data_IF_126010792466
#
_entry.id   IF_126010792466
#
_cell.length_a   1.000
_cell.length_b   1.000
_cell.length_c   1.000
_cell.angle_alpha   90.00
_cell.angle_beta   90.00
_cell.angle_gamma   90.00
#
_symmetry.space_group_name_H-M   'P 1'
#
loop_
_entity.id
_entity.type
_entity.pdbx_description
1 polymer ?
#
# COMPACT_ATOMS: atom_id res chain seq x y z
N UNK A 1 -48.94 -18.22 -44.56
CA UNK A 1 -47.89 -17.87 -45.15
C UNK A 1 -47.32 -16.45 -45.36
N UNK A 2 -46.17 -16.20 -45.51
CA UNK A 2 -45.76 -14.68 -44.84
C UNK A 2 -45.07 -14.87 -43.98
N UNK A 3 -43.55 -15.14 -43.56
CA UNK A 3 -42.08 -14.99 -44.23
C UNK A 3 -41.57 -14.01 -42.89
N UNK A 4 -40.81 -15.01 -42.77
CA UNK A 4 -39.95 -14.77 -41.48
C UNK A 4 -38.72 -13.59 -42.14
N UNK A 5 -38.50 -12.44 -41.36
CA UNK A 5 -37.64 -11.53 -41.99
C UNK A 5 -36.46 -12.09 -40.53
N UNK A 6 -35.54 -12.75 -40.21
CA UNK A 6 -34.90 -12.69 -39.41
C UNK A 6 -33.68 -11.59 -39.82
N UNK A 7 -33.35 -10.47 -38.89
CA UNK A 7 -32.04 -9.80 -39.08
C UNK A 7 -30.75 -10.39 -38.63
N UNK A 8 -30.18 -11.19 -39.42
CA UNK A 8 -28.86 -11.53 -39.83
C UNK A 8 -27.72 -10.44 -38.75
N UNK A 9 -27.95 -10.09 -37.81
CA UNK A 9 -26.46 -9.66 -37.21
C UNK A 9 -25.46 -10.35 -36.68
N UNK A 10 -24.68 -10.53 -37.44
CA UNK A 10 -23.20 -11.41 -37.68
C UNK A 10 -22.26 -11.17 -36.47
N UNK A 11 -21.32 -12.30 -36.19
CA UNK A 11 -20.61 -12.58 -34.89
C UNK A 11 -19.41 -11.47 -34.55
N UNK A 12 -19.90 -10.24 -34.94
CA UNK A 12 -18.51 -8.77 -34.56
C UNK A 12 -19.35 -8.65 -33.69
N UNK A 13 -18.97 -8.27 -32.56
CA UNK A 13 -19.06 -7.58 -31.06
C UNK A 13 -18.19 -6.62 -31.93
N UNK A 14 -18.55 -5.25 -31.60
CA UNK A 14 -17.97 -4.13 -31.83
C UNK A 14 -17.28 -3.36 -30.30
N UNK A 15 -16.08 -3.55 -29.95
CA UNK A 15 -15.77 -3.23 -28.77
C UNK A 15 -15.78 -1.99 -28.85
N UNK A 16 -16.63 -1.33 -28.02
CA UNK A 16 -16.23 0.13 -28.06
C UNK A 16 -14.77 0.78 -27.82
N UNK A 17 -14.17 1.32 -28.89
CA UNK A 17 -13.13 1.93 -28.55
C UNK A 17 -12.91 2.92 -27.66
N UNK A 18 -12.58 3.18 -26.71
CA UNK A 18 -12.08 4.27 -25.54
C UNK A 18 -11.33 5.02 -26.04
N UNK A 19 -11.20 6.24 -26.91
CA UNK A 19 -10.21 7.21 -27.15
C UNK A 19 -9.92 8.41 -26.19
N UNK A 20 -10.80 7.99 -24.97
CA UNK A 20 -10.55 9.07 -23.92
C UNK A 20 -9.87 8.68 -22.66
N UNK A 21 -8.68 7.87 -22.88
CA UNK A 21 -8.16 7.33 -22.03
C UNK A 21 -7.57 7.89 -20.97
N UNK A 22 -7.89 8.02 -19.52
CA UNK A 22 -6.74 8.96 -19.10
C UNK A 22 -5.79 7.78 -18.06
N UNK A 23 -4.50 8.32 -18.60
CA UNK A 23 -3.07 7.51 -18.08
C UNK A 23 -2.90 8.31 -16.62
N UNK A 24 -1.98 7.76 -15.81
CA UNK A 24 -1.35 8.66 -14.78
C UNK A 24 -0.76 9.90 -14.74
N UNK A 25 0.47 9.76 -16.20
CA UNK A 25 1.14 10.87 -16.27
C UNK A 25 -0.31 11.97 -17.02
N UNK A 26 -0.98 11.97 -17.82
CA UNK A 26 -2.29 12.83 -18.06
C UNK A 26 -2.62 12.88 -16.55
N UNK A 27 -3.49 12.22 -15.36
CA UNK A 27 -3.51 12.52 -14.30
C UNK A 27 -3.02 13.48 -13.67
N UNK A 28 -1.76 13.23 -12.75
CA UNK A 28 -0.94 14.11 -12.21
C UNK A 28 -0.71 15.70 -12.88
N UNK A 29 -0.60 15.38 -14.58
CA UNK A 29 -0.63 16.45 -15.03
C UNK A 29 -1.97 17.72 -15.27
N UNK A 30 -3.26 17.34 -15.56
CA UNK A 30 -3.80 17.69 -15.01
C UNK A 30 -4.28 18.31 -13.61
N UNK A 31 -4.56 17.49 -12.61
CA UNK A 31 -4.10 17.57 -10.77
C UNK A 31 -3.10 18.88 -11.18
N UNK A 32 -1.88 19.32 -11.31
CA UNK A 32 -0.97 20.23 -10.85
C UNK A 32 -1.36 21.24 -11.48
N UNK A 33 -2.28 21.37 -12.22
CA UNK A 33 -2.82 22.42 -12.98
C UNK A 33 -3.51 23.13 -12.11
N UNK A 34 -4.61 22.52 -11.12
CA UNK A 34 -5.24 23.02 -10.36
C UNK A 34 -4.59 23.39 -9.18
N UNK A 35 -3.03 23.19 -9.21
CA UNK A 35 -2.93 24.67 -7.79
C UNK A 35 -1.67 25.34 -8.57
N UNK A 36 -1.62 26.61 -8.32
CA UNK A 36 -0.92 27.18 -8.91
C UNK A 36 0.18 27.62 -7.82
N UNK A 37 0.46 27.35 -7.24
CA UNK A 37 1.25 26.81 -6.50
C UNK A 37 2.89 25.65 -6.76
N UNK A 38 1.99 24.79 -7.82
CA UNK A 38 2.56 23.48 -7.86
C UNK A 38 3.75 23.90 -9.22
N UNK A 39 5.07 23.57 -9.03
CA UNK A 39 5.98 24.03 -9.43
C UNK A 39 6.42 23.06 -10.66
N UNK A 40 5.83 21.55 -10.42
CA UNK A 40 5.89 20.46 -11.31
C UNK A 40 7.10 19.35 -10.65
N UNK A 41 7.91 20.30 -9.48
CA UNK A 41 8.46 19.39 -8.71
C UNK A 41 8.47 17.57 -8.15
N UNK A 42 6.58 17.85 -7.54
CA UNK A 42 5.84 16.57 -7.50
C UNK A 42 5.43 15.76 -8.28
N UNK A 43 5.02 16.14 -9.35
CA UNK A 43 4.32 15.59 -10.42
C UNK A 43 5.89 14.32 -11.23
N UNK A 44 6.75 15.51 -11.58
CA UNK A 44 8.13 14.53 -11.98
C UNK A 44 8.52 13.60 -11.35
N UNK A 45 8.87 13.65 -10.03
CA UNK A 45 8.58 12.64 -8.85
C UNK A 45 7.91 11.38 -9.06
N UNK A 46 6.65 12.15 -9.59
CA UNK A 46 5.36 10.86 -9.40
C UNK A 46 5.96 10.24 -10.51
N UNK A 47 6.25 10.77 -12.11
CA UNK A 47 7.06 9.77 -12.60
C UNK A 47 8.08 9.18 -12.98
N UNK A 48 8.68 9.17 -11.83
CA UNK A 48 10.03 8.56 -11.37
C UNK A 48 9.41 7.19 -10.80
N UNK A 49 8.81 7.28 -9.82
CA UNK A 49 7.77 6.40 -9.02
C UNK A 49 7.41 5.62 -10.19
N UNK A 50 6.28 5.83 -11.05
CA UNK A 50 5.41 5.29 -12.23
C UNK A 50 6.28 4.13 -12.70
N UNK A 51 7.93 4.85 -13.23
CA UNK A 51 9.18 3.97 -13.47
C UNK A 51 9.33 2.55 -13.16
N UNK A 52 9.71 3.11 -11.62
CA UNK A 52 10.25 2.26 -10.50
C UNK A 52 8.64 1.24 -10.41
N UNK A 53 7.83 1.32 -9.98
CA UNK A 53 6.70 0.73 -10.39
C UNK A 53 6.36 -0.69 -11.35
N UNK A 54 6.47 0.25 -12.85
CA UNK A 54 6.61 -0.45 -13.94
C UNK A 54 7.48 -1.43 -14.39
N UNK A 55 9.01 -1.12 -14.33
CA UNK A 55 10.49 -1.85 -13.87
C UNK A 55 10.15 -3.07 -12.87
N UNK A 56 9.66 -2.62 -11.71
CA UNK A 56 9.76 -3.88 -10.59
C UNK A 56 8.37 -5.15 -11.38
N UNK A 57 7.30 -4.64 -11.75
CA UNK A 57 6.20 -5.18 -12.34
C UNK A 57 6.90 -6.15 -13.53
N UNK A 58 7.49 -5.38 -14.35
CA UNK A 58 8.18 -6.24 -15.29
C UNK A 58 9.45 -7.55 -14.47
N UNK A 59 10.40 -7.06 -13.55
CA UNK A 59 10.78 -8.38 -13.72
C UNK A 59 10.01 -9.32 -12.32
N UNK A 60 9.16 -8.89 -11.64
CA UNK A 60 8.28 -9.97 -10.44
C UNK A 60 7.50 -11.24 -12.06
N UNK A 61 7.17 -10.36 -13.11
CA UNK A 61 6.48 -11.69 -13.96
C UNK A 61 7.13 -12.46 -14.68
N UNK A 62 8.83 -11.92 -14.63
CA UNK A 62 9.58 -12.41 -15.51
C UNK A 62 10.41 -13.74 -13.93
N UNK A 63 10.22 -13.48 -13.00
CA UNK A 63 11.36 -14.14 -12.13
C UNK A 63 11.64 -15.12 -12.20
N UNK A 64 10.62 -16.25 -12.63
CA UNK A 64 10.81 -17.66 -12.53
C UNK A 64 11.83 -18.00 -14.07
N UNK A 65 11.37 -17.43 -15.42
CA UNK A 65 11.72 -17.02 -16.64
C UNK A 65 13.62 -16.46 -16.38
N UNK A 66 14.11 -16.11 -15.67
CA UNK A 66 15.49 -15.30 -15.92
C UNK A 66 16.01 -15.33 -14.06
N UNK A 67 15.34 -16.50 -13.57
CA UNK A 67 16.40 -16.80 -12.45
C UNK A 67 16.53 -16.15 -11.07
N UNK A 68 15.33 -15.44 -10.95
CA UNK A 68 15.64 -14.62 -10.40
C UNK A 68 14.60 -14.89 -8.73
N UNK A 69 14.03 -16.33 -8.76
CA UNK A 69 13.84 -16.81 -7.82
C UNK A 69 14.90 -16.88 -6.15
N UNK A 70 14.74 -17.21 -5.04
CA UNK A 70 15.24 -17.78 -3.80
C UNK A 70 16.15 -16.67 -3.41
N UNK A 71 17.68 -16.50 -2.81
CA UNK A 71 17.87 -15.96 -1.89
C UNK A 71 19.15 -15.19 -2.41
N UNK A 72 19.73 -14.09 -2.05
CA UNK A 72 20.37 -13.19 -2.64
C UNK A 72 21.91 -13.16 -1.96
N UNK A 73 21.70 -14.17 -0.64
CA UNK A 73 23.19 -14.36 -0.20
C UNK A 73 23.39 -13.59 1.04
N UNK A 74 22.36 -12.48 1.79
CA UNK A 74 22.70 -11.69 2.64
C UNK A 74 21.26 -11.49 3.48
N UNK A 75 21.25 -11.78 4.58
CA UNK A 75 20.50 -11.29 5.51
C UNK A 75 20.67 -9.63 5.84
N UNK A 76 19.03 -9.16 5.84
CA UNK A 76 19.12 -7.88 6.07
C UNK A 76 18.77 -7.15 7.68
N UNK A 77 19.33 -6.06 8.04
CA UNK A 77 18.82 -5.50 9.72
C UNK A 77 17.39 -5.67 9.82
N UNK A 78 16.28 -6.39 9.27
CA UNK A 78 14.99 -6.56 9.87
C UNK A 78 15.00 -8.04 10.30
N UNK A 79 15.79 -8.78 10.11
CA UNK A 79 16.11 -9.80 10.28
C UNK A 79 15.57 -11.24 9.40
N UNK A 80 15.18 -10.29 7.88
CA UNK A 80 14.69 -11.42 6.91
C UNK A 80 15.71 -11.90 5.86
N UNK A 81 15.38 -13.08 5.53
CA UNK A 81 16.45 -13.44 4.12
C UNK A 81 16.33 -13.16 3.30
N UNK A 82 16.98 -11.47 2.72
CA UNK A 82 17.14 -11.25 1.51
C UNK A 82 16.93 -12.08 -0.13
N UNK A 83 15.86 -11.72 -0.93
CA UNK A 83 15.78 -12.11 -1.68
C UNK A 83 16.44 -11.45 -2.76
N UNK A 84 16.42 -12.14 -4.07
CA UNK A 84 17.25 -11.07 -5.28
C UNK A 84 16.45 -10.33 -6.16
N UNK A 85 14.61 -10.72 -5.73
CA UNK A 85 14.24 -9.91 -6.59
C UNK A 85 14.04 -8.09 -5.36
N UNK A 86 13.97 -8.73 -3.89
CA UNK A 86 14.31 -7.47 -3.07
C UNK A 86 15.39 -6.40 -3.09
N UNK A 87 16.82 -7.28 -3.29
CA UNK A 87 17.70 -6.19 -3.49
C UNK A 87 17.60 -5.38 -5.43
N UNK A 88 16.80 -6.59 -5.83
CA UNK A 88 16.50 -5.52 -7.89
C UNK A 88 15.61 -4.96 -7.92
N UNK A 89 15.05 -4.81 -7.01
CA UNK A 89 13.47 -3.92 -6.66
C UNK A 89 13.75 -2.82 -6.05
N UNK A 90 14.83 -2.54 -4.77
CA UNK A 90 15.34 -1.65 -3.88
C UNK A 90 15.96 -0.99 -5.35
N UNK A 91 16.96 -1.64 -5.66
CA UNK A 91 18.46 -0.79 -7.07
C UNK A 91 17.60 -0.18 -7.83
N UNK A 92 16.39 -0.40 -8.03
CA UNK A 92 15.37 0.02 -9.34
C UNK A 92 14.78 1.16 -8.63
N UNK A 93 14.23 1.61 -7.42
CA UNK A 93 13.20 2.12 -7.10
C UNK A 93 14.74 3.53 -6.37
N UNK A 94 15.82 3.14 -5.63
CA UNK A 94 16.49 3.87 -5.60
C UNK A 94 17.52 4.89 -6.85
N UNK A 95 17.52 4.26 -7.75
CA UNK A 95 17.97 4.98 -9.41
C UNK A 95 17.02 5.91 -9.41
N UNK A 96 15.44 5.23 -9.51
CA UNK A 96 14.64 6.17 -10.05
C UNK A 96 14.10 7.40 -9.21
N UNK A 97 14.55 7.43 -8.09
CA UNK A 97 14.29 7.86 -6.70
C UNK A 97 15.47 9.21 -7.39
N UNK A 98 16.86 8.78 -6.81
CA UNK A 98 18.18 9.68 -7.51
C UNK A 98 17.67 10.34 -9.03
N UNK A 99 17.80 9.76 -9.47
CA UNK A 99 17.33 10.02 -11.14
C UNK A 99 16.05 11.07 -11.28
N UNK A 100 15.27 11.68 -10.30
CA UNK A 100 14.48 11.80 -10.62
C UNK A 100 14.95 13.80 -10.35
N UNK A 101 15.81 13.95 -9.51
CA UNK A 101 16.43 15.14 -9.11
C UNK A 101 15.38 15.75 -8.08
N UNK A 102 14.44 15.29 -7.36
CA UNK A 102 12.95 16.15 -7.14
C UNK A 102 13.31 14.97 -5.13
N UNK A 103 13.95 13.96 -5.16
CA UNK A 103 13.86 13.36 -3.69
C UNK A 103 15.08 13.60 -3.60
N UNK A 104 15.44 14.19 -1.82
CA UNK A 104 16.56 14.39 -1.05
C UNK A 104 17.32 13.09 -0.26
N UNK A 105 15.71 12.50 0.56
CA UNK A 105 15.90 11.74 1.60
C UNK A 105 15.39 10.67 0.87
N UNK A 106 15.71 9.68 0.94
CA UNK A 106 14.88 7.82 0.41
C UNK A 106 15.00 7.05 1.55
N UNK A 107 13.80 6.50 2.57
CA UNK A 107 14.40 5.68 3.46
C UNK A 107 13.32 4.07 2.82
N UNK A 108 13.86 3.08 2.88
CA UNK A 108 13.52 1.89 2.01
C UNK A 108 14.37 0.56 3.48
N UNK A 109 12.98 -0.18 3.31
CA UNK A 109 13.04 -1.00 3.96
C UNK A 109 14.55 -2.23 4.29
N UNK A 110 15.05 -2.28 2.55
CA UNK A 110 16.01 -2.86 2.44
C UNK A 110 17.83 -2.13 3.10
N UNK A 111 17.50 -0.96 3.25
CA UNK A 111 18.12 0.12 3.88
C UNK A 111 18.32 0.47 5.45
N UNK A 112 19.53 0.16 6.00
CA UNK A 112 20.34 0.58 7.34
C UNK A 112 19.93 2.08 7.72
N UNK A 113 20.28 2.78 7.08
CA UNK A 113 20.28 4.22 7.27
C UNK A 113 19.46 4.96 5.80
N UNK A 114 19.30 5.87 5.80
CA UNK A 114 18.75 6.71 5.10
C UNK A 114 19.18 7.27 3.84
N UNK A 115 19.17 7.00 2.76
CA UNK A 115 19.93 7.71 1.46
C UNK A 115 19.87 9.17 1.64
N UNK A 116 20.73 9.73 1.54
CA UNK A 116 20.88 11.24 1.48
C UNK A 116 21.49 11.03 -0.18
N UNK A 117 20.64 11.90 -0.92
CA UNK A 117 21.09 12.52 -2.37
C UNK A 117 21.77 13.69 -2.61
N UNK A 118 22.69 13.95 -1.98
CA UNK A 118 23.64 15.04 -1.97
C UNK A 118 23.85 16.00 -3.26
N UNK A 119 24.22 15.12 -4.16
CA UNK A 119 24.06 15.25 -5.67
C UNK A 119 22.84 16.61 -5.85
N UNK A 120 21.35 16.56 -5.16
CA UNK A 120 20.33 16.95 -5.31
C UNK A 120 20.08 17.95 -3.76
N UNK A 121 21.08 19.21 -3.33
CA UNK A 121 20.12 19.73 -2.35
C UNK A 121 19.50 20.69 -1.86
N UNK A 122 18.58 20.64 -3.20
CA UNK A 122 17.56 21.64 -2.93
C UNK A 122 16.54 20.95 -3.42
N UNK A 123 16.34 19.80 -3.47
CA UNK A 123 15.24 18.70 -3.67
C UNK A 123 14.22 18.82 -2.26
N UNK A 124 12.97 18.79 -2.84
CA UNK A 124 12.02 19.08 -1.17
C UNK A 124 11.27 18.11 -1.06
N UNK A 125 11.66 17.16 -1.15
CA UNK A 125 10.73 15.84 -0.81
C UNK A 125 11.30 14.63 -0.30
N UNK A 126 11.20 14.05 0.51
CA UNK A 126 11.69 12.47 1.39
C UNK A 126 10.68 11.57 0.82
N UNK A 127 11.31 10.20 0.19
CA UNK A 127 10.35 9.19 0.21
C UNK A 127 10.80 7.99 0.81
N UNK A 128 10.25 7.59 1.53
CA UNK A 128 9.82 6.35 2.62
C UNK A 128 9.01 5.16 1.73
N UNK A 129 10.01 3.68 1.45
CA UNK A 129 9.11 2.95 0.83
C UNK A 129 9.73 1.73 1.10
N UNK A 130 8.54 0.38 0.88
CA UNK A 130 9.06 -0.91 1.10
C UNK A 130 9.00 -1.42 -0.72
N UNK A 131 10.18 -1.46 -0.79
CA UNK A 131 10.17 -1.69 -2.37
C UNK A 131 9.55 -3.16 -2.87
N UNK A 132 9.22 -3.88 -1.57
CA UNK A 132 8.75 -5.51 -2.05
C UNK A 132 7.97 -5.81 -1.12
N UNK A 133 7.29 -5.47 -0.41
CA UNK A 133 6.30 -6.16 0.37
C UNK A 133 5.18 -7.70 -0.13
N UNK A 134 5.67 -8.40 1.19
CA UNK A 134 5.19 -9.91 0.91
C UNK A 134 6.32 -10.50 0.00
N UNK A 135 7.34 -10.25 0.09
CA UNK A 135 8.25 -11.27 -0.81
C UNK A 135 8.64 -12.35 -0.34
N UNK A 136 8.67 -12.73 1.00
CA UNK A 136 8.26 -14.19 1.49
C UNK A 136 7.42 -14.78 0.65
N UNK A 137 6.63 -14.64 -0.14
CA UNK A 137 5.52 -14.80 -0.99
C UNK A 137 5.73 -15.02 -2.40
N UNK A 138 7.03 -14.69 -2.68
CA UNK A 138 7.36 -14.29 -4.53
C UNK A 138 7.35 -15.87 -4.94
N UNK A 139 8.26 -16.27 -4.27
CA UNK A 139 8.64 -17.89 -4.96
C UNK A 139 7.33 -18.87 -5.39
N UNK A 140 5.91 -18.53 -4.75
CA UNK A 140 4.96 -19.19 -4.52
C UNK A 140 4.33 -18.48 -5.58
N UNK A 141 4.10 -17.80 -6.17
CA UNK A 141 3.51 -16.94 -6.93
C UNK A 141 1.95 -15.98 -6.70
N UNK A 142 2.18 -15.63 -5.43
CA UNK A 142 1.44 -14.94 -5.20
C UNK A 142 1.70 -13.38 -4.94
N UNK A 143 0.64 -12.46 -4.64
CA UNK A 143 0.92 -11.35 -4.94
C UNK A 143 1.59 -10.91 -4.30
N UNK A 144 2.48 -9.60 -4.22
CA UNK A 144 3.19 -8.82 -3.78
C UNK A 144 3.23 -7.19 -3.76
N UNK A 145 3.87 -6.20 -3.53
CA UNK A 145 3.96 -5.11 -3.67
C UNK A 145 4.84 -3.92 -3.53
N UNK A 146 4.61 -2.89 -3.76
CA UNK A 146 5.29 -1.44 -3.45
C UNK A 146 4.38 -0.79 -2.78
N UNK A 147 4.85 -0.17 -1.48
CA UNK A 147 4.38 0.62 -0.87
C UNK A 147 5.15 1.65 -0.35
N UNK A 148 4.56 3.24 -0.91
CA UNK A 148 5.32 4.37 -0.56
C UNK A 148 4.56 5.20 0.34
N UNK A 149 5.20 6.31 0.58
CA UNK A 149 4.50 7.49 1.81
C UNK A 149 5.83 8.95 1.19
N UNK A 150 5.40 9.61 1.21
CA UNK A 150 6.20 10.88 0.98
C UNK A 150 5.77 12.34 1.40
N UNK A 151 7.07 12.62 2.29
CA UNK A 151 6.63 14.05 3.10
C UNK A 151 7.69 15.14 2.05
N UNK A 152 7.20 16.03 2.18
CA UNK A 152 7.88 17.33 1.96
C UNK A 152 8.61 17.89 3.37
N UNK A 153 9.71 18.40 2.70
CA UNK A 153 11.12 18.52 3.60
C UNK A 153 11.20 20.24 4.14
N UNK A 154 11.64 20.70 4.62
CA UNK A 154 12.00 21.76 5.01
C UNK A 154 12.50 22.61 4.28
N UNK A 155 13.07 23.71 4.07
CA UNK A 155 14.35 24.30 2.95
C UNK A 155 15.61 23.80 4.15
N UNK A 156 16.92 23.64 3.25
CA UNK A 156 17.90 23.24 3.85
C UNK A 156 17.78 21.87 4.75
N UNK A 157 16.94 21.11 4.64
CA UNK A 157 16.93 19.61 5.51
C UNK A 157 17.94 19.03 4.96
N UNK A 158 18.64 18.24 5.58
CA UNK A 158 19.86 17.10 5.90
C UNK A 158 19.77 15.86 6.05
N UNK A 159 18.59 15.40 6.14
CA UNK A 159 18.45 13.64 6.64
C UNK A 159 18.51 13.65 8.12
N UNK A 160 18.29 14.05 8.82
CA UNK A 160 18.41 14.28 10.18
C UNK A 160 16.87 13.34 10.32
N UNK A 161 16.76 12.88 12.12
CA UNK A 161 16.12 12.86 12.34
C UNK A 161 14.90 13.00 12.42
N UNK A 162 14.85 14.43 12.48
CA UNK A 162 13.72 15.05 12.77
C UNK A 162 13.00 15.45 11.22
N UNK A 163 13.82 15.39 10.04
CA UNK A 163 13.27 15.28 9.10
C UNK A 163 12.90 13.97 8.67
N UNK A 164 12.56 12.92 9.37
CA UNK A 164 12.28 11.96 8.85
C UNK A 164 11.40 11.15 9.84
N UNK A 165 11.31 11.66 11.23
CA UNK A 165 10.81 10.51 12.18
C UNK A 165 9.11 11.81 12.40
N UNK A 166 8.70 11.81 11.49
CA UNK A 166 7.30 12.67 11.39
C UNK A 166 5.96 11.46 11.28
N UNK A 167 4.78 11.93 12.06
CA UNK A 167 3.74 11.46 11.77
C UNK A 167 3.19 11.43 10.40
N UNK A 168 2.72 10.29 10.23
CA UNK A 168 1.99 10.27 9.04
C UNK A 168 0.64 11.26 8.33
N UNK A 169 0.49 12.09 9.07
CA UNK A 169 -0.29 13.49 8.87
C UNK A 169 0.21 14.62 7.90
N UNK A 170 1.73 14.39 8.37
CA UNK A 170 2.74 15.21 7.28
C UNK A 170 3.16 14.51 5.89
N UNK A 171 2.44 13.63 5.77
CA UNK A 171 2.45 13.07 3.98
C UNK A 171 1.81 14.36 3.46
N UNK A 172 2.44 14.38 2.15
CA UNK A 172 1.81 15.07 1.05
C UNK A 172 1.30 14.03 0.01
N UNK A 173 1.69 12.80 -0.05
CA UNK A 173 0.75 11.65 -0.60
C UNK A 173 1.40 10.24 -0.53
N UNK A 174 0.55 9.31 -0.14
CA UNK A 174 0.84 7.93 -0.16
C UNK A 174 0.46 7.17 -0.99
N UNK A 175 0.78 5.67 -0.78
CA UNK A 175 0.32 5.19 -1.84
C UNK A 175 1.09 3.22 -2.17
N UNK A 176 0.15 2.42 -2.97
CA UNK A 176 0.83 0.96 -3.13
C UNK A 176 0.75 0.79 -4.73
N UNK A 177 1.72 -0.01 -5.18
CA UNK A 177 1.18 -0.82 -5.93
C UNK A 177 1.16 -2.54 -5.74
N UNK A 178 -0.31 -2.95 -6.07
CA UNK A 178 -0.20 -4.54 -6.00
C UNK A 178 0.16 -5.29 -7.31
N UNK A 179 0.89 -6.20 -7.26
CA UNK A 179 1.18 -6.95 -8.55
C UNK A 179 1.00 -7.98 -8.31
N UNK A 180 -0.37 -8.17 -8.80
CA UNK A 180 -0.97 -9.62 -8.97
C UNK A 180 -1.21 -9.69 -10.52
N UNK A 181 -2.46 -10.31 -10.29
CA UNK A 181 -2.72 -10.53 -12.01
C UNK A 181 -2.52 -9.45 -13.14
N UNK A 182 -3.02 -8.64 -12.82
CA UNK A 182 -2.42 -7.13 -13.05
C UNK A 182 -1.75 -6.37 -12.21
N UNK A 183 -1.00 -5.59 -12.55
CA UNK A 183 -0.39 -4.37 -11.74
C UNK A 183 -1.17 -3.15 -11.67
N UNK A 184 -1.28 -2.74 -10.19
CA UNK A 184 -2.58 -2.22 -9.74
C UNK A 184 -1.79 -0.67 -8.60
N UNK A 185 -1.85 -0.04 -9.15
CA UNK A 185 -1.59 1.16 -8.20
C UNK A 185 -2.77 1.83 -7.69
N UNK A 186 -2.57 1.67 -6.41
CA UNK A 186 -3.83 3.19 -5.68
C UNK A 186 -3.00 4.57 -4.85
N UNK A 187 -3.34 5.40 -5.12
CA UNK A 187 -2.67 6.28 -4.40
C UNK A 187 -3.60 7.60 -4.06
N UNK A 188 -2.79 8.50 -3.13
CA UNK A 188 -3.78 9.25 -2.92
C UNK A 188 -2.78 10.69 -2.77
N UNK A 189 -3.57 11.99 -2.24
CA UNK A 189 -2.51 12.88 -2.06
C UNK A 189 -3.26 13.55 -1.03
N UNK A 190 -2.50 14.54 -0.08
CA UNK A 190 -3.40 14.81 1.34
C UNK A 190 -4.56 15.66 1.34
N UNK A 191 -5.78 15.29 1.75
CA UNK A 191 -6.61 16.07 1.83
C UNK A 191 -7.46 15.48 0.23
N UNK A 192 -7.01 14.65 -0.40
CA UNK A 192 -7.56 14.27 -1.93
C UNK A 192 -8.37 13.19 -1.58
N UNK A 193 -9.27 12.62 -3.20
CA UNK A 193 -9.64 11.38 -3.10
C UNK A 193 -9.15 10.32 -3.48
N UNK A 194 -8.78 9.20 -2.97
CA UNK A 194 -7.76 7.39 -3.18
C UNK A 194 -8.51 7.60 -5.06
N UNK A 195 -7.15 7.28 -5.53
CA UNK A 195 -7.58 6.62 -7.31
C UNK A 195 -6.88 5.31 -7.46
N UNK A 196 -7.66 4.21 -8.31
CA UNK A 196 -7.02 3.33 -8.34
C UNK A 196 -6.35 3.28 -9.96
N UNK A 197 -5.79 2.80 -10.73
CA UNK A 197 -5.11 3.06 -11.49
C UNK A 197 -4.10 1.16 -11.76
N UNK A 198 -4.75 0.60 -13.24
CA UNK A 198 -4.23 -0.49 -13.69
C UNK A 198 -3.46 -0.21 -14.59
N UNK A 199 -2.29 -1.30 -14.71
CA UNK A 199 -1.42 -1.50 -15.62
C UNK A 199 -1.64 -2.00 -17.08
N UNK A 200 -1.75 -0.77 -18.70
CA UNK A 200 -1.62 -1.67 -19.48
C UNK A 200 -0.31 -2.30 -19.46
N UNK A 201 -0.14 -3.59 -20.06
CA UNK A 201 1.60 -3.73 -19.99
C UNK A 201 1.90 -4.10 -21.24
N UNK A 202 0.47 -3.56 -22.64
CA UNK A 202 1.03 -3.78 -23.91
C UNK A 202 1.61 -2.07 -24.27
N UNK A 203 0.61 -0.99 -23.64
CA UNK A 203 0.96 0.19 -23.65
C UNK A 203 2.35 0.47 -22.72
N UNK A 204 2.50 -0.13 -21.70
CA UNK A 204 2.91 0.56 -20.61
C UNK A 204 3.24 1.72 -19.91
N UNK A 205 1.53 1.64 -19.46
CA UNK A 205 0.94 2.66 -18.83
C UNK A 205 0.03 2.30 -17.56
N UNK A 206 -0.01 3.15 -16.57
CA UNK A 206 -1.08 3.35 -15.73
C UNK A 206 -2.56 3.95 -16.21
N UNK A 207 -3.73 3.15 -16.29
CA UNK A 207 -4.67 3.98 -16.57
C UNK A 207 -5.65 3.89 -15.82
N UNK A 208 -5.95 4.88 -15.22
CA UNK A 208 -7.31 5.02 -14.53
C UNK A 208 -8.42 4.44 -14.18
N UNK A 209 -8.98 3.30 -13.74
CA UNK A 209 -10.10 2.45 -13.66
C UNK A 209 -10.84 2.37 -12.48
N UNK A 210 -10.26 3.34 -11.60
CA UNK A 210 -10.95 3.65 -10.28
C UNK A 210 -10.79 4.78 -9.71
N UNK A 211 -11.46 5.60 -10.21
CA UNK A 211 -11.61 7.03 -9.72
C UNK A 211 -12.15 7.36 -8.35
N UNK A 212 -11.99 8.26 -7.71
CA UNK A 212 -12.61 8.60 -6.50
C UNK A 212 -13.10 7.24 -5.52
N UNK A 213 -11.87 6.16 -5.11
CA UNK A 213 -12.24 4.98 -4.57
C UNK A 213 -13.01 5.52 -3.28
N UNK A 214 -13.76 4.40 -2.77
CA UNK A 214 -14.17 4.91 -1.49
C UNK A 214 -14.75 3.24 -1.00
N UNK A 215 -14.47 3.27 0.63
CA UNK A 215 -14.63 1.60 0.72
C UNK A 215 -15.80 1.99 1.89
N UNK A 216 -16.24 0.25 1.23
CA UNK A 216 -17.67 0.09 2.13
C UNK A 216 -17.28 0.08 3.64
N UNK A 217 -18.41 1.22 4.51
CA UNK A 217 -18.59 1.13 5.79
C UNK A 217 -18.39 0.01 6.75
N UNK A 218 -18.79 -1.33 5.91
CA UNK A 218 -18.68 -2.36 6.63
C UNK A 218 -18.78 -3.66 5.91
N UNK A 219 -18.10 -4.65 5.91
CA UNK A 219 -18.39 -6.18 5.42
C UNK A 219 -17.88 -7.44 6.20
N UNK A 220 -18.27 -8.24 6.42
CA UNK A 220 -18.39 -9.57 7.02
C UNK A 220 -17.17 -10.13 6.50
N UNK A 221 -15.86 -9.53 6.78
CA UNK A 221 -14.15 -10.23 6.03
C UNK A 221 -13.69 -9.83 7.09
N UNK A 222 -12.53 -10.95 7.65
CA UNK A 222 -11.49 -10.52 8.41
C UNK A 222 -10.45 -11.20 7.77
N UNK A 223 -9.09 -10.70 8.19
CA UNK A 223 -8.06 -10.64 7.19
C UNK A 223 -6.90 -10.74 8.50
N UNK A 224 -6.41 -11.71 9.13
CA UNK A 224 -5.21 -11.67 10.26
C UNK A 224 -4.11 -13.28 10.24
N UNK A 225 -3.39 -13.39 10.76
CA UNK A 225 -2.74 -14.52 10.88
C UNK A 225 -2.94 -15.02 12.31
N UNK A 226 -3.94 -16.20 12.17
CA UNK A 226 -4.56 -16.68 13.37
C UNK A 226 -3.45 -17.68 13.81
N UNK A 227 -2.64 -18.18 13.06
CA UNK A 227 -1.47 -18.84 13.41
C UNK A 227 -1.05 -18.14 14.61
N UNK A 228 -1.07 -16.94 14.87
CA UNK A 228 -0.31 -16.28 16.04
C UNK A 228 -0.87 -15.90 17.43
N UNK A 229 -2.33 -16.73 17.03
CA UNK A 229 -3.11 -16.79 18.60
C UNK A 229 -2.78 -16.93 19.47
N UNK A 230 -1.73 -18.25 19.90
CA UNK A 230 -0.75 -18.27 21.18
C UNK A 230 -0.53 -17.10 21.62
N UNK A 231 -0.27 -16.31 21.53
CA UNK A 231 0.90 -14.77 21.57
C UNK A 231 0.00 -13.36 22.03
N UNK A 232 -1.57 -13.31 21.39
CA UNK A 232 -2.62 -12.52 20.85
C UNK A 232 -2.84 -12.45 22.81
N UNK A 233 -2.63 -10.98 22.80
CA UNK A 233 -3.38 -10.07 23.90
C UNK A 233 -4.81 -10.86 23.78
N UNK A 234 -5.45 -11.02 25.35
CA UNK A 234 -7.40 -11.24 25.13
C UNK A 234 -7.94 -10.55 24.13
N UNK A 235 -7.97 -8.83 23.80
CA UNK A 235 -8.67 -8.47 23.51
C UNK A 235 -8.94 -8.60 22.06
N UNK A 236 -7.57 -9.27 21.50
CA UNK A 236 -7.41 -9.67 20.12
C UNK A 236 -7.93 -10.91 19.93
N UNK A 237 -8.24 -11.74 21.06
CA UNK A 237 -8.57 -13.30 20.72
C UNK A 237 -10.36 -12.93 20.75
N UNK A 238 -10.41 -12.37 21.62
CA UNK A 238 -11.97 -11.51 22.12
C UNK A 238 -12.51 -11.40 20.33
N UNK A 239 -11.84 -10.29 19.58
CA UNK A 239 -12.11 -9.67 18.25
C UNK A 239 -12.28 -10.74 17.37
N UNK A 240 -10.95 -11.65 17.45
CA UNK A 240 -11.37 -12.51 16.28
C UNK A 240 -12.19 -13.60 16.78
N UNK A 241 -12.52 -14.09 17.94
CA UNK A 241 -13.49 -15.38 18.07
C UNK A 241 -15.45 -14.76 17.86
N UNK A 242 -15.31 -13.08 17.78
CA UNK A 242 -16.44 -12.35 17.76
C UNK A 242 -16.77 -12.30 16.06
N UNK A 243 -15.54 -12.26 15.43
CA UNK A 243 -15.70 -12.87 14.01
C UNK A 243 -16.17 -14.30 13.53
N UNK A 244 -15.66 -15.18 14.23
CA UNK A 244 -16.64 -16.24 14.39
C UNK A 244 -18.25 -16.28 14.77
N UNK A 245 -18.14 -16.01 15.87
CA UNK A 245 -19.52 -16.18 16.42
C UNK A 245 -20.66 -15.01 16.56
N UNK A 246 -21.03 -15.17 15.30
CA UNK A 246 -22.42 -14.23 15.04
C UNK A 246 -22.80 -14.32 16.29
N UNK A 247 -23.54 -13.11 16.78
CA UNK A 247 -24.11 -12.12 17.89
C UNK A 247 -25.61 -12.71 17.81
N UNK A 248 -26.47 -12.79 16.52
CA UNK A 248 -27.55 -13.14 16.30
C UNK A 248 -28.11 -14.50 16.09
N UNK A 249 -28.93 -14.98 16.61
CA UNK A 249 -29.49 -16.44 16.11
C UNK A 249 -29.90 -16.58 14.27
N UNK A 250 -28.93 -17.44 13.60
CA UNK A 250 -29.53 -17.45 12.58
C UNK A 250 -28.47 -16.57 11.78
N UNK A 251 -27.53 -15.61 12.41
CA UNK A 251 -26.14 -15.04 11.82
C UNK A 251 -25.34 -15.50 10.91
N UNK A 252 -24.51 -15.25 10.18
CA UNK A 252 -23.35 -15.97 9.66
C UNK A 252 -22.21 -15.44 9.85
N UNK A 253 -21.24 -16.46 10.22
CA UNK A 253 -20.17 -15.44 10.49
C UNK A 253 -19.16 -14.61 9.25
N UNK A 254 -18.19 -14.24 9.67
CA UNK A 254 -17.13 -13.48 8.94
C UNK A 254 -16.11 -14.45 8.11
N UNK A 255 -16.29 -14.15 6.95
CA UNK A 255 -15.28 -14.94 5.62
C UNK A 255 -13.46 -14.67 6.23
N UNK A 256 -13.10 -15.81 6.65
CA UNK A 256 -12.15 -15.34 6.58
C UNK A 256 -10.87 -15.80 4.94
N UNK A 257 -10.17 -14.20 5.06
CA UNK A 257 -8.73 -14.14 3.90
C UNK A 257 -7.69 -13.94 4.48
N UNK A 258 -6.78 -14.39 4.11
CA UNK A 258 -5.12 -13.90 4.55
C UNK A 258 -4.47 -14.28 3.29
N UNK A 259 -4.13 -13.67 2.53
CA UNK A 259 -3.31 -14.03 1.72
C UNK A 259 -1.97 -13.86 2.05
N UNK A 260 -1.43 -13.20 2.88
CA UNK A 260 0.11 -12.94 3.63
C UNK A 260 1.19 -12.14 3.34
N UNK A 261 0.57 -11.13 2.19
CA UNK A 261 0.59 -9.75 1.87
C UNK A 261 0.01 -8.63 2.39
N UNK A 262 0.76 -7.77 3.01
CA UNK A 262 0.12 -6.56 3.79
C UNK A 262 -0.60 -5.83 1.92
N UNK A 263 0.08 -5.97 1.11
CA UNK A 263 -0.70 -5.28 0.11
C UNK A 263 -1.37 -5.74 -0.69
N UNK A 264 -1.71 -6.78 -0.95
CA UNK A 264 -2.98 -7.54 -1.40
C UNK A 264 -3.79 -7.71 -0.71
N UNK A 265 -3.43 -8.40 0.80
CA UNK A 265 -4.64 -7.73 1.62
C UNK A 265 -5.08 -6.70 1.71
N UNK A 266 -4.82 -5.22 2.17
CA UNK A 266 -4.96 -4.15 1.72
C UNK A 266 -5.99 -4.04 0.96
N UNK A 267 -5.50 -4.39 -0.84
CA UNK A 267 -5.90 -4.12 -1.90
C UNK A 267 -7.26 -4.53 -1.90
N UNK A 268 -7.83 -5.92 -1.42
CA UNK A 268 -9.18 -6.30 -1.26
C UNK A 268 -9.78 -5.78 0.02
N UNK A 269 -9.22 -5.39 0.83
CA UNK A 269 -10.12 -4.58 1.96
C UNK A 269 -10.34 -3.17 1.20
N UNK A 270 -10.01 -2.66 0.78
CA UNK A 270 -10.29 -0.97 0.26
C UNK A 270 -11.31 -1.20 -0.93
N UNK A 271 -11.54 -2.05 -1.75
CA UNK A 271 -12.19 -2.66 -2.73
C UNK A 271 -13.26 -2.91 -2.15
N UNK A 272 -13.10 -4.17 -1.36
CA UNK A 272 -14.69 -5.20 -0.76
C UNK A 272 -15.00 -4.69 0.35
N UNK A 273 -14.02 -3.79 1.46
CA UNK A 273 -15.02 -3.90 3.22
C UNK A 273 -14.21 -4.66 3.61
N UNK A 274 -14.38 -5.23 4.94
CA UNK A 274 -13.72 -5.52 6.15
C UNK A 274 -12.58 -5.05 6.73
N UNK A 275 -11.88 -5.46 7.27
CA UNK A 275 -10.56 -5.90 8.26
C UNK A 275 -9.77 -6.35 8.25
N UNK A 276 -8.25 -5.67 7.91
CA UNK A 276 -7.15 -6.29 8.19
C UNK A 276 -6.43 -6.29 9.25
N UNK A 277 -6.18 -6.81 9.80
CA UNK A 277 -5.24 -7.02 11.56
C UNK A 277 -3.78 -7.88 11.28
N UNK A 278 -2.99 -6.92 12.07
CA UNK A 278 -1.53 -7.64 12.39
C UNK A 278 -1.38 -7.03 13.50
N UNK A 279 -1.79 -7.78 14.58
CA UNK A 279 -1.67 -6.86 15.79
C UNK A 279 -0.45 -7.05 16.74
N UNK A 280 0.12 -6.45 17.39
CA UNK A 280 1.28 -6.61 18.21
C UNK A 280 0.53 -7.87 18.68
N UNK A 281 1.83 -8.42 19.59
CA UNK A 281 2.04 -10.00 20.23
C UNK A 281 2.72 -9.93 21.50
N UNK A 282 2.60 -10.94 22.71
CA UNK A 282 3.82 -11.44 23.02
C UNK A 282 5.01 -11.15 22.48
N UNK A 283 5.19 -11.95 21.18
CA UNK A 283 6.53 -12.05 20.96
C UNK A 283 6.93 -11.03 19.96
N UNK A 284 6.37 -10.11 19.22
CA UNK A 284 6.06 -8.90 18.65
C UNK A 284 5.96 -7.40 19.46
N UNK A 285 6.62 -7.69 20.64
CA UNK A 285 5.78 -6.28 21.64
C UNK A 285 4.82 -4.93 20.80
N UNK A 286 5.67 -4.41 19.82
CA UNK A 286 5.39 -3.46 18.65
C UNK A 286 4.74 -3.98 17.77
N UNK A 287 4.49 -4.97 17.54
CA UNK A 287 3.95 -5.29 16.03
C UNK A 287 5.22 -5.75 15.11
N UNK A 288 4.83 -6.02 14.13
CA UNK A 288 6.23 -6.50 12.67
C UNK A 288 6.69 -5.73 11.88
N UNK A 289 5.25 -4.87 11.30
CA UNK A 289 4.99 -3.68 10.12
C UNK A 289 5.93 -2.85 10.59
N UNK A 290 6.28 -1.79 9.84
CA UNK A 290 7.28 -0.72 10.12
C UNK A 290 6.17 0.57 9.95
N UNK A 291 6.34 1.60 10.60
CA UNK A 291 5.50 2.90 10.53
C UNK A 291 6.00 3.73 9.81
N UNK A 292 6.44 4.44 9.15
CA UNK A 292 7.02 4.83 7.91
C UNK A 292 6.86 4.34 6.66
N UNK A 293 6.73 3.14 5.87
CA UNK A 293 6.70 2.87 5.03
C UNK A 293 5.95 1.74 4.43
N UNK A 294 4.86 0.85 5.88
CA UNK A 294 4.32 0.21 5.94
C UNK A 294 2.62 0.93 6.36
N UNK A 295 2.66 1.26 7.71
CA UNK A 295 1.23 1.64 8.61
C UNK A 295 0.76 2.80 7.93
N UNK A 296 1.51 3.97 8.13
CA UNK A 296 1.46 4.80 8.06
C UNK A 296 0.79 5.58 6.51
N UNK A 297 1.59 5.02 5.68
CA UNK A 297 1.04 5.28 4.06
C UNK A 297 -0.07 4.46 3.81
N UNK A 298 -0.04 2.98 4.08
CA UNK A 298 -1.46 2.41 4.07
C UNK A 298 -2.53 2.90 5.20
N UNK A 299 -2.25 3.68 6.40
CA UNK A 299 -3.52 4.54 7.04
C UNK A 299 -4.08 5.65 6.23
N UNK A 300 -3.30 6.14 5.63
CA UNK A 300 -3.06 7.77 4.92
C UNK A 300 -4.42 7.32 3.82
N UNK A 301 -4.46 6.07 3.09
CA UNK A 301 -5.25 5.94 1.75
C UNK A 301 -6.45 5.34 2.32
N UNK A 302 -6.20 4.13 3.41
CA UNK A 302 -7.60 3.58 4.19
C UNK A 302 -8.71 4.87 4.83
N UNK A 303 -7.78 5.49 5.44
CA UNK A 303 -8.69 6.80 5.87
C UNK A 303 -9.40 8.31 4.87
N UNK A 304 -8.55 8.60 3.96
CA UNK A 304 -8.99 9.12 2.52
C UNK A 304 -9.85 8.28 1.74
N UNK A 305 -10.39 6.67 2.01
CA UNK A 305 -11.43 5.81 2.10
C UNK A 305 -12.29 6.10 2.05
N UNK A 306 -12.75 6.81 3.92
CA UNK A 306 -13.76 6.84 4.47
C UNK A 306 -13.50 5.32 5.53
N UNK A 307 -12.26 4.63 5.31
CA UNK A 307 -11.95 3.80 6.38
C UNK A 307 -11.43 4.43 7.59
N UNK A 308 -10.95 3.33 8.43
CA UNK A 308 -9.96 3.67 10.00
C UNK A 308 -9.02 2.58 9.52
N UNK A 309 -7.36 3.39 10.26
CA UNK A 309 -6.49 2.60 10.83
C UNK A 309 -5.83 3.16 12.57
N UNK A 310 -6.01 1.93 13.14
CA UNK A 310 -5.51 2.12 14.26
C UNK A 310 -4.14 1.03 14.60
N UNK A 311 -3.22 1.72 16.01
CA UNK A 311 -2.37 0.65 16.18
C UNK A 311 -2.51 0.08 17.55
N UNK A 312 -2.15 -1.35 17.65
CA UNK A 312 -2.74 -2.01 18.84
C UNK A 312 -2.74 -1.17 19.94
N UNK A 313 -2.77 -0.26 20.19
CA UNK A 313 -2.80 0.36 21.55
C UNK A 313 -4.35 1.70 21.17
N UNK A 314 -5.14 1.49 20.36
CA UNK A 314 -5.81 2.03 19.62
C UNK A 314 -5.68 3.29 19.93
N UNK A 315 -4.19 4.16 19.24
CA UNK A 315 -4.12 5.48 18.45
C UNK A 315 -4.61 5.38 17.39
N UNK A 316 -4.94 6.44 16.62
CA UNK A 316 -4.85 6.82 15.35
C UNK A 316 -3.98 6.39 14.26
N UNK A 317 -3.65 5.25 13.26
CA UNK A 317 -2.14 5.20 12.73
C UNK A 317 -1.34 6.40 12.09
N UNK A 318 -3.01 7.07 11.33
CA UNK A 318 -1.54 8.12 11.10
C UNK A 318 -0.84 9.25 11.40
N UNK A 319 -1.40 9.18 13.23
CA UNK A 319 -1.15 10.26 14.02
C UNK A 319 0.47 9.91 14.87
N UNK A 320 0.86 8.31 14.83
CA UNK A 320 1.42 8.02 15.21
C UNK A 320 3.03 8.26 15.17
N UNK A 321 3.75 9.16 15.98
CA UNK A 321 5.21 9.52 15.81
C UNK A 321 6.05 8.18 15.92
N UNK A 322 6.84 8.14 14.43
CA UNK A 322 7.99 7.01 14.49
C UNK A 322 9.25 7.12 15.53
N UNK A 323 9.54 6.45 16.65
CA UNK A 323 10.80 6.75 17.45
C UNK A 323 12.17 6.53 16.65
N UNK A 324 12.52 5.69 15.45
CA UNK A 324 13.63 4.88 14.09
C UNK A 324 12.71 4.82 12.77
N UNK A 325 13.67 4.63 12.46
CA UNK A 325 12.93 5.17 10.58
C UNK A 325 12.27 3.03 10.33
N UNK A 326 12.75 2.00 10.84
CA UNK A 326 12.85 1.05 11.28
C UNK A 326 11.38 0.39 12.67
N UNK A 327 10.87 1.69 12.99
CA UNK A 327 9.86 1.43 14.20
C UNK A 327 9.01 0.83 13.72
N UNK A 328 8.63 -0.04 14.38
CA UNK A 328 6.99 -0.98 14.45
C UNK A 328 6.33 -1.03 14.87
N UNK A 329 5.00 -0.99 14.17
CA UNK A 329 3.71 -0.87 15.26
C UNK A 329 2.48 -2.40 14.64
N UNK A 330 1.76 -2.16 15.61
CA UNK A 330 1.09 -3.78 14.93
C UNK A 330 -0.22 -2.78 14.41
N UNK A 331 -0.83 -3.03 13.55
CA UNK A 331 -2.32 -1.98 13.01
C UNK A 331 -3.52 -3.32 12.76
N UNK A 332 -4.77 -2.16 13.10
CA UNK A 332 -5.94 -2.95 12.38
C UNK A 332 -6.35 -1.68 11.74
N UNK A 333 -6.49 -1.97 10.51
CA UNK A 333 -6.92 -1.03 9.03
C UNK A 333 -8.36 -1.83 8.31
N UNK A 334 -9.49 -0.65 7.98
CA UNK A 334 -10.65 -1.37 7.11
C UNK A 334 -11.83 -0.73 7.06
N UNK A 335 -12.94 -1.09 7.27
CA UNK A 335 -13.83 -0.57 6.82
C UNK A 335 -14.55 0.00 8.70
N UNK A 336 -15.00 1.11 8.56
CA UNK A 336 -14.95 2.17 9.58
C UNK A 336 -15.51 1.38 10.62
N UNK A 337 -16.81 0.92 10.86
CA UNK A 337 -18.00 -0.05 11.36
C UNK A 337 -16.66 -1.65 11.49
N UNK A 338 -15.90 -2.05 11.23
CA UNK A 338 -14.81 -3.50 11.57
C UNK A 338 -13.83 -2.57 12.50
N UNK A 339 -13.43 -1.53 12.24
CA UNK A 339 -12.49 -0.82 12.91
C UNK A 339 -13.36 -1.08 14.33
N UNK A 340 -14.17 0.09 14.20
CA UNK A 340 -14.64 0.13 15.75
C UNK A 340 -15.18 -0.52 16.65
N UNK A 341 -15.25 -2.42 16.26
CA UNK A 341 -15.25 -2.90 16.82
C UNK A 341 -14.13 -3.25 17.57
N UNK A 342 -13.08 -3.20 16.73
CA UNK A 342 -11.90 -3.69 17.22
C UNK A 342 -11.12 -2.29 18.89
N UNK A 343 -11.98 -1.50 18.36
CA UNK A 343 -11.53 -0.45 19.86
C UNK A 343 -12.59 -0.80 20.66
N UNK A 344 -13.57 -0.79 20.18
CA UNK A 344 -14.60 -1.11 21.69
C UNK A 344 -13.85 -2.58 22.38
N UNK A 345 -14.05 -3.08 21.89
CA UNK A 345 -13.32 -4.36 22.73
C UNK A 345 -11.80 -4.03 23.55
N UNK A 346 -11.05 -3.73 22.85
CA UNK A 346 -10.20 -3.23 23.40
C UNK A 346 -10.67 -2.21 24.54
N UNK A 347 -11.40 -1.40 24.26
CA UNK A 347 -11.70 -0.33 25.55
C UNK A 347 -12.48 -0.98 26.46
N UNK A 348 -13.14 -2.56 26.16
CA UNK A 348 -13.72 -2.80 27.49
C UNK A 348 -12.60 -3.69 28.63
N UNK A 349 -11.81 -4.51 28.07
CA UNK A 349 -10.23 -4.41 28.25
C UNK A 349 -9.04 -3.95 29.70
N UNK A 350 -9.65 -2.64 28.69
CA UNK A 350 -8.46 -1.26 29.96
C UNK A 350 -9.85 -0.90 30.84
N UNK A 351 -10.46 -1.51 30.92
CA UNK A 351 -11.24 -0.80 32.31
C UNK A 351 -11.06 -1.55 33.54
#
# INVERSE_FOLDING_TARGET
>A
MSSNNESHSGPGGSEAINTEIITLTRFLTEEQTKHKEATGDFTLRCHSLQFAFKSIAYYIRRASLINLSGLAGSANSTGDDQKKLDVIGNDIFISAMRSSGRVRILVSEEEDEPIVFDEHPNARYAVACDPIDGSSNLDAGVSVGTIFGIYKLAPGAKGTKEDLLRPGTDMVAAGFTMYGASAQLVMTMKDGPVNGFTMDSALGEFILTHPNMKMPSKRAIYSVNEGNSLWWEEPVKEWCNAMKMPEKEGGKPYSARYIGSMVADAYRTLLYGGIFAYPADKKSPKGKLRILYECAPMAMVFEQAGGQAVNSKMDRMIEVVPESIHDKSGIFMGSYDEVQKVIDIHNKHNK
#
